data_IF_965097172426
#
_entry.id   IF_965097172426
#
_cell.length_a   1.000
_cell.length_b   1.000
_cell.length_c   1.000
_cell.angle_alpha   90.00
_cell.angle_beta   90.00
_cell.angle_gamma   90.00
#
_symmetry.space_group_name_H-M   'P 1'
#
loop_
_entity.id
_entity.type
_entity.pdbx_description
1 polymer ?
#
# COMPACT_ATOMS: atom_id res chain seq x y z
N UNK A 1 5.82 -5.39 -3.71
CA UNK A 1 4.77 -6.25 -4.29
C UNK A 1 3.69 -6.53 -3.84
N UNK A 2 3.86 -7.66 -2.93
CA UNK A 2 2.62 -8.12 -2.15
C UNK A 2 1.85 -7.67 -1.75
N UNK A 3 1.95 -6.51 -0.74
CA UNK A 3 1.24 -5.41 -0.10
C UNK A 3 0.48 -4.80 -1.01
N UNK A 4 0.96 -4.06 -2.04
CA UNK A 4 -0.22 -3.90 -2.71
C UNK A 4 -1.07 -4.40 -3.62
N UNK A 5 -0.42 -5.88 -4.30
CA UNK A 5 -0.90 -6.85 -4.87
C UNK A 5 -2.36 -7.14 -3.82
N UNK A 6 -2.39 -7.46 -2.81
CA UNK A 6 -3.62 -8.00 -1.93
C UNK A 6 -4.81 -6.63 -1.59
N UNK A 7 -3.70 -5.23 -1.37
CA UNK A 7 -4.60 -4.53 -1.07
C UNK A 7 -5.50 -4.08 -2.64
N UNK A 8 -4.92 -3.75 -3.87
CA UNK A 8 -5.49 -4.01 -4.67
C UNK A 8 -6.84 -4.85 -5.20
N UNK A 9 -6.28 -6.18 -4.86
CA UNK A 9 -7.44 -7.24 -5.04
C UNK A 9 -8.81 -6.96 -4.12
N UNK A 10 -8.37 -6.17 -2.52
CA UNK A 10 -9.39 -6.01 -1.82
C UNK A 10 -9.97 -5.50 -2.09
N UNK A 11 -9.34 -4.21 -2.48
CA UNK A 11 -10.40 -2.81 -2.93
C UNK A 11 -11.42 -2.85 -4.33
N UNK A 12 -11.04 -4.04 -5.03
CA UNK A 12 -11.68 -4.12 -6.27
C UNK A 12 -13.35 -5.01 -5.85
N UNK A 13 -12.66 -6.16 -4.89
CA UNK A 13 -14.17 -6.53 -4.07
C UNK A 13 -14.87 -5.60 -3.05
N UNK A 14 -14.39 -5.20 -2.82
CA UNK A 14 -15.04 -3.97 -2.11
C UNK A 14 -15.65 -3.24 -2.37
N UNK A 15 -15.01 -2.25 -4.17
CA UNK A 15 -16.20 -1.51 -4.88
C UNK A 15 -17.51 -2.74 -5.50
N UNK A 16 -16.88 -3.67 -6.33
CA UNK A 16 -18.07 -4.77 -6.63
C UNK A 16 -18.92 -5.06 -5.48
N UNK A 17 -18.93 -5.04 -4.65
CA UNK A 17 -19.87 -5.53 -3.32
C UNK A 17 -20.49 -3.88 -3.35
N UNK A 18 -19.89 -2.79 -3.04
CA UNK A 18 -20.97 -1.68 -2.87
C UNK A 18 -21.50 -1.06 -4.06
N UNK A 19 -21.45 -1.33 -4.78
CA UNK A 19 -22.31 -0.97 -6.02
C UNK A 19 -23.33 -1.84 -6.32
N UNK A 20 -23.47 -3.37 -5.59
CA UNK A 20 -24.67 -4.52 -5.59
C UNK A 20 -25.23 -4.17 -4.60
N UNK A 21 -24.63 -3.80 -3.28
CA UNK A 21 -25.93 -3.98 -1.99
C UNK A 21 -26.54 -2.93 -1.72
N UNK A 22 -27.50 -3.42 -1.90
CA UNK A 22 -28.85 -2.71 -1.32
C UNK A 22 -29.15 -2.41 0.56
N UNK A 23 -28.58 -1.04 0.60
CA UNK A 23 -28.67 -1.18 1.96
C UNK A 23 -29.06 -0.23 2.76
N UNK A 24 -29.88 0.32 3.14
CA UNK A 24 -30.46 1.71 4.25
C UNK A 24 -30.69 2.62 3.28
N UNK A 25 -30.70 4.04 3.69
CA UNK A 25 -30.98 5.53 2.67
C UNK A 25 -29.75 6.20 3.36
N UNK A 26 -29.44 6.70 2.07
CA UNK A 26 -28.10 7.58 1.75
C UNK A 26 -28.67 9.23 2.48
N UNK A 27 -27.86 9.92 3.46
CA UNK A 27 -28.08 10.99 3.91
C UNK A 27 -28.51 11.99 2.56
N UNK A 28 -28.02 12.08 1.64
CA UNK A 28 -28.27 12.92 0.73
C UNK A 28 -28.10 12.04 -0.76
N UNK A 29 -29.60 12.55 -1.95
CA UNK A 29 -30.11 11.96 -2.87
C UNK A 29 -30.38 10.27 -2.53
N UNK A 30 -31.66 10.15 -3.00
CA UNK A 30 -31.99 8.16 -3.41
C UNK A 30 -32.62 8.28 -4.47
N UNK A 31 -31.78 6.98 -5.06
CA UNK A 31 -32.87 5.96 -5.82
C UNK A 31 -33.69 5.44 -4.79
N UNK A 32 -35.08 4.66 -5.40
CA UNK A 32 -35.65 4.00 -4.58
C UNK A 32 -34.94 2.57 -3.78
N UNK A 33 -33.98 2.46 -4.79
CA UNK A 33 -32.85 1.35 -3.89
C UNK A 33 -31.58 1.48 -4.22
N UNK A 34 -31.20 2.38 -3.46
CA UNK A 34 -30.09 3.00 -3.41
C UNK A 34 -28.66 1.75 -3.10
N UNK A 35 -27.94 1.40 -3.58
CA UNK A 35 -26.41 0.81 -3.08
C UNK A 35 -25.73 1.01 -2.19
N UNK A 36 -25.31 0.31 -1.19
CA UNK A 36 -24.17 1.23 -0.58
C UNK A 36 -22.98 2.46 -0.70
N UNK A 37 -22.52 1.93 -2.16
CA UNK A 37 -21.80 3.07 -2.52
C UNK A 37 -21.70 4.49 -2.47
N UNK A 38 -24.22 5.18 -2.55
CA UNK A 38 -24.09 5.85 -2.45
C UNK A 38 -23.87 6.36 -1.00
N UNK A 39 -23.70 6.00 -0.15
CA UNK A 39 -23.11 6.78 1.08
C UNK A 39 -22.09 6.69 1.19
N UNK A 40 -21.75 8.32 2.06
CA UNK A 40 -20.74 8.79 1.89
C UNK A 40 -20.09 8.41 2.81
N UNK A 41 -19.68 7.65 4.22
CA UNK A 41 -18.96 6.79 4.48
C UNK A 41 -18.76 5.62 3.78
N UNK A 42 -18.91 4.92 3.06
CA UNK A 42 -18.29 4.14 2.13
C UNK A 42 -17.77 4.86 1.02
N UNK A 43 -17.95 5.97 0.59
CA UNK A 43 -17.27 6.39 -0.43
C UNK A 43 -16.03 6.59 0.38
N UNK A 44 -15.79 7.33 1.57
CA UNK A 44 -14.72 7.83 1.88
C UNK A 44 -13.75 6.66 2.23
N UNK A 45 -14.21 5.40 2.37
CA UNK A 45 -13.07 4.29 2.65
C UNK A 45 -13.09 3.50 1.63
N UNK A 46 -13.90 3.72 0.48
CA UNK A 46 -13.03 3.48 -0.95
C UNK A 46 -12.55 4.40 -1.22
N UNK A 47 -12.25 5.71 -0.94
CA UNK A 47 -11.27 6.84 -1.66
C UNK A 47 -10.21 6.78 -0.97
N UNK A 48 -10.28 6.31 0.52
CA UNK A 48 -9.23 6.18 1.15
C UNK A 48 -8.58 4.78 0.51
N UNK A 49 -8.87 3.70 0.80
CA UNK A 49 -8.16 2.69 -0.07
C UNK A 49 -7.67 2.76 -1.42
N UNK A 50 -8.33 3.68 -1.85
CA UNK A 50 -7.89 4.06 -3.57
C UNK A 50 -6.61 4.72 -3.79
N UNK A 51 -6.89 5.72 -3.23
CA UNK A 51 -5.54 7.10 -2.47
C UNK A 51 -4.40 6.33 -2.03
N UNK A 52 -4.56 5.49 -1.03
CA UNK A 52 -3.27 4.66 -0.44
C UNK A 52 -2.69 3.73 -1.19
N UNK A 53 -3.02 2.76 -2.23
CA UNK A 53 -3.44 1.97 -3.37
C UNK A 53 -2.38 3.07 -4.41
N UNK A 54 -2.83 3.82 -4.81
CA UNK A 54 -2.14 4.93 -6.34
C UNK A 54 -1.00 5.48 -5.56
N UNK A 55 -0.74 5.53 -4.07
CA UNK A 55 0.46 5.96 -3.79
C UNK A 55 1.53 4.45 -3.62
N UNK A 56 1.13 3.67 -3.21
CA UNK A 56 1.81 2.74 -3.11
C UNK A 56 2.65 2.42 -4.30
N UNK A 57 1.85 2.30 -5.63
CA UNK A 57 2.37 2.08 -6.91
C UNK A 57 3.21 2.78 -6.73
N UNK A 58 3.01 4.17 -7.07
CA UNK A 58 3.90 5.11 -7.37
C UNK A 58 5.24 5.05 -6.94
N UNK A 59 5.12 4.71 -5.00
CA UNK A 59 6.47 4.48 -4.96
C UNK A 59 6.81 3.14 -5.36
N UNK A 60 6.33 1.76 -5.56
CA UNK A 60 6.73 0.51 -6.12
C UNK A 60 7.71 0.79 -7.33
N UNK A 61 7.18 1.95 -8.30
CA UNK A 61 7.31 1.93 -9.92
C UNK A 61 8.82 3.08 -9.63
N UNK A 62 8.50 3.78 -8.71
CA UNK A 62 10.16 4.40 -8.89
C UNK A 62 11.05 3.73 -7.99
N UNK A 63 10.86 2.93 -7.14
CA UNK A 63 12.33 1.66 -6.54
C UNK A 63 12.56 0.81 -8.07
N UNK A 64 11.45 0.48 -8.50
CA UNK A 64 11.55 -0.69 -9.51
C UNK A 64 12.91 0.08 -10.53
N UNK A 65 12.09 1.62 -11.07
CA UNK A 65 13.12 2.51 -11.98
C UNK A 65 14.59 2.09 -11.10
N UNK A 66 14.56 2.76 -10.02
CA UNK A 66 16.13 2.59 -9.14
C UNK A 66 16.75 1.32 -9.38
N UNK A 67 16.03 0.12 -9.35
CA UNK A 67 16.63 -0.85 -9.34
C UNK A 67 17.10 -1.64 -11.24
N UNK A 68 16.37 -0.86 -11.91
CA UNK A 68 16.78 -0.71 -13.38
C UNK A 68 18.35 -0.25 -13.64
N UNK A 69 17.79 1.20 -13.14
CA UNK A 69 19.20 2.35 -13.35
C UNK A 69 20.37 1.16 -12.33
N UNK A 70 20.50 0.90 -11.66
CA UNK A 70 21.58 0.45 -10.96
C UNK A 70 22.13 -0.92 -10.88
N UNK A 71 21.37 -1.65 -11.95
CA UNK A 71 21.39 -3.00 -13.05
C UNK A 71 22.42 -2.76 -14.48
N UNK A 72 21.70 -1.51 -15.17
CA UNK A 72 21.90 -1.22 -16.71
C UNK A 72 22.75 -0.05 -16.66
N UNK A 73 22.40 1.03 -15.94
CA UNK A 73 23.27 2.24 -16.36
C UNK A 73 25.13 1.88 -16.43
N UNK A 74 25.51 2.12 -17.44
CA UNK A 74 27.02 2.08 -17.79
C UNK A 74 27.89 3.21 -16.72
N UNK A 75 27.54 4.07 -16.65
CA UNK A 75 28.15 4.78 -15.69
C UNK A 75 28.11 4.64 -14.40
N UNK A 76 29.24 4.47 -13.86
CA UNK A 76 29.82 3.64 -12.32
C UNK A 76 29.13 4.62 -10.95
N UNK A 77 29.07 6.44 -11.38
CA UNK A 77 28.82 6.99 -10.25
C UNK A 77 27.26 7.27 -10.55
N UNK A 78 26.73 7.12 -11.26
CA UNK A 78 25.32 6.95 -11.39
C UNK A 78 24.52 6.01 -11.32
N UNK A 79 25.14 4.66 -11.43
CA UNK A 79 24.68 3.65 -11.10
C UNK A 79 25.16 3.65 -9.34
N UNK A 80 25.92 3.66 -8.95
CA UNK A 80 25.89 3.95 -7.10
C UNK A 80 25.18 4.68 -6.61
N UNK A 81 24.96 5.61 -7.23
CA UNK A 81 23.90 6.36 -6.76
C UNK A 81 22.29 5.71 -6.83
N UNK A 82 22.44 4.90 -7.70
CA UNK A 82 20.77 4.29 -7.66
C UNK A 82 20.45 3.17 -7.09
N UNK A 83 22.19 2.39 -6.55
CA UNK A 83 22.02 1.61 -5.74
C UNK A 83 21.93 2.53 -4.14
N UNK A 84 22.27 3.23 -4.38
CA UNK A 84 22.37 4.08 -2.62
C UNK A 84 20.93 4.30 -2.50
N UNK A 85 20.03 4.43 -3.44
CA UNK A 85 18.89 5.25 -3.37
C UNK A 85 18.16 3.83 -3.13
N UNK A 86 17.65 2.82 -3.90
CA UNK A 86 17.22 1.14 -3.90
C UNK A 86 17.71 0.50 -2.53
N UNK A 87 18.81 1.11 -2.06
CA UNK A 87 18.83 0.06 -0.21
C UNK A 87 18.12 0.99 0.65
N UNK A 88 18.32 2.37 0.49
CA UNK A 88 17.70 3.02 1.25
C UNK A 88 15.90 3.19 1.22
N UNK A 89 15.43 3.13 -0.32
CA UNK A 89 13.94 2.72 -0.12
C UNK A 89 13.57 1.61 0.11
N UNK A 90 14.23 0.44 0.10
CA UNK A 90 13.54 -0.97 0.15
C UNK A 90 12.79 -1.55 1.47
N UNK A 91 13.73 -1.04 2.79
CA UNK A 91 12.65 -1.43 4.09
C UNK A 91 11.28 -0.38 3.97
N UNK A 92 11.23 0.81 3.45
CA UNK A 92 10.69 1.93 3.23
C UNK A 92 9.27 1.16 2.49
N UNK A 93 9.89 0.38 1.19
CA UNK A 93 8.83 0.21 0.42
C UNK A 93 7.83 -1.11 1.20
N UNK A 94 8.92 -2.24 1.36
CA UNK A 94 8.67 -3.20 2.73
C UNK A 94 7.50 -3.41 3.15
N UNK A 95 7.87 -1.95 4.30
CA UNK A 95 7.13 -2.07 5.78
C UNK A 95 5.63 -1.36 5.54
N UNK A 96 6.20 0.15 4.72
CA UNK A 96 4.28 0.53 4.18
C UNK A 96 3.51 0.27 3.64
N UNK A 97 3.95 -0.64 2.59
CA UNK A 97 3.36 -1.39 1.70
C UNK A 97 2.53 -2.25 1.74
N UNK A 98 2.95 -3.04 2.90
CA UNK A 98 2.55 -4.28 3.96
C UNK A 98 1.44 -3.48 4.86
N UNK A 99 2.10 -2.94 5.94
CA UNK A 99 1.18 -2.38 7.16
C UNK A 99 -0.11 -1.48 6.57
N UNK A 100 0.16 -1.01 5.59
CA UNK A 100 -0.92 -0.28 4.54
C UNK A 100 -1.77 -1.30 3.87
N UNK A 101 -1.67 -2.07 3.10
CA UNK A 101 -1.96 -3.59 2.70
C UNK A 101 -3.07 -4.06 3.92
N UNK A 102 -2.40 -4.80 4.91
CA UNK A 102 -3.06 -5.17 6.04
C UNK A 102 -4.49 -4.00 6.25
N UNK A 103 -4.22 -2.74 6.81
CA UNK A 103 -5.03 -1.59 6.63
C UNK A 103 -6.18 -1.66 5.65
N UNK A 104 -5.55 -1.58 4.64
CA UNK A 104 -7.15 -1.66 3.49
C UNK A 104 -7.84 -2.77 3.12
N UNK A 105 -6.87 -4.02 3.56
CA UNK A 105 -7.82 -5.38 3.66
C UNK A 105 -9.03 -5.23 4.70
N UNK A 106 -8.23 -4.87 5.84
CA UNK A 106 -9.17 -4.93 7.07
C UNK A 106 -10.36 -4.02 6.44
N UNK A 107 -10.82 -2.77 5.83
CA UNK A 107 -11.33 -1.88 5.69
C UNK A 107 -12.27 -2.20 4.55
N UNK A 108 -11.72 -3.26 3.67
CA UNK A 108 -12.90 -4.11 2.57
C UNK A 108 -13.32 -5.10 3.89
N UNK A 109 -13.04 -6.11 4.40
CA UNK A 109 -13.94 -6.14 5.58
C UNK A 109 -15.35 -5.21 5.73
N UNK A 110 -14.84 -4.60 6.69
CA UNK A 110 -15.71 -3.48 6.68
C UNK A 110 -16.57 -2.69 6.06
N UNK A 111 -16.45 -2.55 4.15
CA UNK A 111 -17.04 -2.39 3.54
C UNK A 111 -18.29 -3.18 3.47
N UNK A 112 -17.72 -4.51 3.75
CA UNK A 112 -18.75 -5.71 3.41
C UNK A 112 -19.68 -5.99 5.14
N UNK A 113 -19.82 -5.01 5.85
CA UNK A 113 -20.18 -5.36 7.12
C UNK A 113 -20.05 -6.74 7.08
N UNK A 114 -21.40 -7.21 8.04
CA UNK A 114 -21.69 -8.37 8.45
C UNK A 114 -20.73 -9.78 7.29
N UNK A 115 -21.30 -9.40 6.26
CA UNK A 115 -20.75 -10.24 5.38
C UNK A 115 -19.41 -10.68 4.65
N UNK A 116 -18.78 -9.21 5.44
CA UNK A 116 -16.87 -9.49 5.87
C UNK A 116 -16.21 -10.54 6.65
N UNK A 117 -17.39 -10.69 7.57
CA UNK A 117 -16.82 -11.92 8.41
C UNK A 117 -16.88 -13.00 8.07
N UNK A 118 -17.89 -13.32 7.11
CA UNK A 118 -18.30 -14.39 6.84
C UNK A 118 -17.07 -14.94 5.70
N UNK A 119 -16.68 -16.38 5.37
CA UNK A 119 -15.66 -16.93 5.19
C UNK A 119 -16.17 -17.13 3.44
N UNK A 120 -17.47 -17.33 3.32
CA UNK A 120 -18.30 -17.58 1.90
C UNK A 120 -17.60 -16.27 1.15
N UNK A 121 -17.69 -15.23 1.46
CA UNK A 121 -17.02 -13.81 0.54
C UNK A 121 -15.70 -13.32 0.05
N UNK A 122 -14.82 -14.42 0.96
CA UNK A 122 -13.63 -14.20 0.87
C UNK A 122 -12.78 -12.77 1.16
N UNK A 123 -13.58 -12.02 1.96
CA UNK A 123 -13.08 -10.98 2.62
C UNK A 123 -12.55 -10.84 3.62
N UNK A 124 -12.54 -11.70 4.14
CA UNK A 124 -11.54 -12.07 5.60
C UNK A 124 -10.48 -12.86 4.97
N UNK A 125 -10.07 -13.25 4.21
CA UNK A 125 -9.31 -14.62 2.79
C UNK A 125 -8.15 -13.35 3.05
N UNK A 126 -8.61 -12.02 2.39
CA UNK A 126 -7.51 -10.93 1.62
C UNK A 126 -6.79 -10.45 3.12
N UNK A 127 -7.57 -9.97 4.24
CA UNK A 127 -6.75 -10.01 5.53
C UNK A 127 -5.98 -10.73 6.61
N UNK A 128 -6.10 -12.29 5.82
CA UNK A 128 -5.17 -13.07 6.45
C UNK A 128 -4.21 -13.56 5.77
N UNK A 129 -4.17 -13.39 4.33
CA UNK A 129 -3.14 -13.69 3.34
C UNK A 129 -2.29 -12.31 3.68
N UNK A 130 -3.01 -11.09 3.86
CA UNK A 130 -1.94 -9.84 4.12
C UNK A 130 -1.45 -9.77 5.20
N UNK A 131 -1.85 -10.20 6.37
CA UNK A 131 -1.35 -10.13 7.70
C UNK A 131 0.23 -10.93 7.67
N UNK A 132 0.46 -12.04 6.84
CA UNK A 132 1.78 -12.69 6.99
C UNK A 132 3.03 -11.80 6.21
N UNK A 133 2.63 -10.84 5.26
CA UNK A 133 3.19 -10.16 4.36
C UNK A 133 4.04 -9.12 5.44
N UNK A 134 3.65 -8.62 6.90
CA UNK A 134 4.26 -8.18 7.92
C UNK A 134 5.20 -8.73 8.74
N UNK A 135 5.43 -9.98 8.78
CA UNK A 135 6.09 -11.07 9.54
C UNK A 135 7.25 -11.57 9.11
N UNK A 136 6.79 -11.89 7.88
CA UNK A 136 7.82 -13.22 6.84
C UNK A 136 8.89 -12.00 5.98
N UNK A 137 10.30 -12.61 5.54
CA UNK A 137 11.02 -11.59 4.84
C UNK A 137 11.80 -10.95 5.64
N UNK A 138 12.15 -10.91 6.94
CA UNK A 138 12.48 -9.71 7.78
C UNK A 138 11.04 -8.99 8.44
N UNK A 139 10.44 -9.27 9.56
CA UNK A 139 9.26 -8.37 10.62
C UNK A 139 9.48 -6.65 9.78
N UNK A 140 8.42 -5.73 9.43
CA UNK A 140 8.55 -4.57 9.41
C UNK A 140 9.66 -3.83 10.32
N UNK A 141 9.29 -4.22 12.15
CA UNK A 141 10.86 -4.23 12.87
C UNK A 141 11.88 -4.19 12.35
N UNK A 142 12.36 -5.17 11.87
CA UNK A 142 13.38 -5.28 11.34
C UNK A 142 13.60 -4.21 10.32
N UNK A 143 13.02 -4.08 9.35
CA UNK A 143 12.58 -3.53 8.00
C UNK A 143 13.30 -1.78 8.64
N UNK A 144 12.76 -1.63 9.79
CA UNK A 144 12.93 -0.19 10.67
C UNK A 144 14.28 -0.09 11.31
N UNK A 145 14.86 -1.19 11.83
CA UNK A 145 16.00 -1.22 11.97
C UNK A 145 17.26 -1.25 11.56
N UNK A 146 16.99 -1.76 10.34
CA UNK A 146 17.73 -1.83 9.00
C UNK A 146 17.70 -0.64 8.75
N UNK A 147 16.98 0.47 8.32
CA UNK A 147 16.33 1.43 7.54
C UNK A 147 17.57 2.28 8.95
N UNK A 148 16.94 2.58 10.05
CA UNK A 148 17.60 3.50 10.98
C UNK A 148 19.01 3.13 11.03
N UNK A 149 19.50 2.18 11.97
CA UNK A 149 20.62 1.45 12.29
C UNK A 149 22.19 1.31 11.24
N UNK A 150 21.64 1.21 9.44
CA UNK A 150 22.05 0.95 8.93
C UNK A 150 22.14 1.98 7.14
N UNK A 151 20.85 2.03 6.82
CA UNK A 151 20.42 2.80 5.03
C UNK A 151 21.10 4.24 5.78
N UNK A 152 19.66 4.83 6.78
CA UNK A 152 20.13 6.22 6.91
C UNK A 152 21.69 6.64 7.51
N UNK A 153 22.23 6.38 8.10
CA UNK A 153 23.59 6.64 8.39
C UNK A 153 24.89 6.33 7.75
N UNK A 154 24.40 5.52 6.68
CA UNK A 154 25.35 5.25 5.59
C UNK A 154 25.94 6.38 4.79
N UNK A 155 27.25 6.35 4.61
CA UNK A 155 28.04 7.43 4.16
C UNK A 155 27.97 8.93 5.04
N UNK A 156 27.57 8.87 5.94
CA UNK A 156 27.55 10.36 6.70
C UNK A 156 25.96 10.81 6.65
N UNK A 157 25.27 10.15 5.99
CA UNK A 157 23.81 9.88 5.84
C UNK A 157 23.42 11.28 4.40
N UNK A 158 24.66 10.89 3.36
CA UNK A 158 24.27 11.65 2.13
C UNK A 158 23.20 11.46 1.32
N UNK A 159 23.30 10.09 1.64
CA UNK A 159 22.14 9.42 0.45
C UNK A 159 20.69 10.01 0.98
N UNK A 160 20.15 10.26 1.97
CA UNK A 160 19.27 10.33 3.20
C UNK A 160 19.14 12.38 3.18
N UNK A 161 20.25 12.81 2.98
CA UNK A 161 20.06 14.46 2.10
C UNK A 161 19.90 14.77 0.87
N UNK A 162 20.30 13.83 0.03
CA UNK A 162 19.77 13.77 -1.51
C UNK A 162 18.37 13.34 -1.76
N UNK A 163 18.20 12.60 -1.32
CA UNK A 163 16.88 11.69 -1.11
C UNK A 163 15.49 13.31 -0.23
N UNK A 164 15.78 13.97 0.60
CA UNK A 164 15.09 14.93 1.05
C UNK A 164 15.20 16.23 0.58
N UNK A 165 16.50 16.32 -0.14
CA UNK A 165 16.99 17.52 -0.86
C UNK A 165 15.70 16.98 -2.70
N UNK A 166 15.84 16.24 -3.06
CA UNK A 166 14.63 15.81 -4.49
C UNK A 166 13.32 15.89 -3.55
N UNK A 167 12.82 15.34 -2.38
CA UNK A 167 11.59 16.14 -2.51
C UNK A 167 11.07 17.28 -1.74
N UNK A 168 11.95 18.28 -1.80
CA UNK A 168 11.98 19.63 -1.45
C UNK A 168 11.39 20.44 -2.96
N UNK A 169 12.03 19.56 -3.89
CA UNK A 169 12.10 20.37 -4.92
C UNK A 169 12.93 21.76 -5.23
#
# INVERSE_FOLDING_TARGET
>A
LQGLSIAERAYQQAVSFAKERVQGKPIQGSTDNPTIIEHPDVRRMLLDMKSQIEAMRGLCYEVAADLDRANKIEDNQEREKAQAMLDLMIPVVKAWCTDTGLAITSTNIQVHGGMGFMEETGAGQHYRDARITTIYEGTNGVQAMDLLGRKVVRNGGETVHTFIQNVRG
#
